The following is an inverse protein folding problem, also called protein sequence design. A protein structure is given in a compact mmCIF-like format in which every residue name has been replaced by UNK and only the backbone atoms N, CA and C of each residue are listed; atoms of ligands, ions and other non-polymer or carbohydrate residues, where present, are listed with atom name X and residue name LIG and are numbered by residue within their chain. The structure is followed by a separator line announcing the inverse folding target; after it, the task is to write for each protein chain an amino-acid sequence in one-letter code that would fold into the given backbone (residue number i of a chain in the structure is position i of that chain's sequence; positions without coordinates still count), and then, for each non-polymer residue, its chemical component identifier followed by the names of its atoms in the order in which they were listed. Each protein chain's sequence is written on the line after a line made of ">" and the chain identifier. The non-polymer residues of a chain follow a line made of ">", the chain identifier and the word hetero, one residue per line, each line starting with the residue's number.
data_IF_004576893021
#
_entry.id   IF_004576893021
#
_cell.length_a   1.000
_cell.length_b   1.000
_cell.length_c   1.000
_cell.angle_alpha   90.00
_cell.angle_beta   90.00
_cell.angle_gamma   90.00
#
_symmetry.space_group_name_H-M   'P 1'
#
loop_
_entity.id
_entity.type
_entity.pdbx_description
1 polymer ?
#
# COMPACT_ATOMS: atom_id res chain seq x y z
N UNK A 1 -3.00 6.02 -15.64
CA UNK A 1 -4.24 6.83 -15.58
C UNK A 1 -4.38 7.82 -14.27
N UNK A 2 -4.98 9.19 -14.55
CA UNK A 2 -4.43 10.23 -13.13
C UNK A 2 -5.49 9.60 -12.28
N UNK A 3 -5.07 10.14 -10.92
CA UNK A 3 -5.57 9.73 -9.60
C UNK A 3 -6.79 10.45 -9.54
N UNK A 4 -7.99 9.98 -9.31
CA UNK A 4 -9.25 10.17 -8.85
C UNK A 4 -9.86 10.37 -7.60
N UNK A 5 -9.26 10.53 -6.82
CA UNK A 5 -9.64 10.93 -5.25
C UNK A 5 -10.12 12.03 -4.65
N UNK A 6 -11.41 11.76 -4.28
CA UNK A 6 -12.13 13.09 -3.48
C UNK A 6 -11.32 13.08 -2.28
N UNK A 7 -11.87 14.67 -2.40
CA UNK A 7 -11.10 15.48 -0.68
C UNK A 7 -11.42 14.68 0.05
N UNK A 8 -13.14 14.07 0.00
CA UNK A 8 -13.49 13.18 1.22
C UNK A 8 -12.90 11.79 1.36
N UNK A 9 -12.10 11.54 0.23
CA UNK A 9 -11.50 9.98 0.75
C UNK A 9 -10.28 10.21 0.88
N UNK A 10 -9.72 11.45 0.15
CA UNK A 10 -8.16 11.83 0.93
C UNK A 10 -8.06 11.92 2.78
N UNK A 11 -8.79 12.45 3.01
CA UNK A 11 -9.09 12.80 4.37
C UNK A 11 -9.11 11.40 5.20
N UNK A 12 -10.38 10.48 4.40
CA UNK A 12 -10.16 9.38 4.88
C UNK A 12 -8.83 8.13 4.79
N UNK A 13 -8.58 8.39 3.65
CA UNK A 13 -7.09 8.03 3.87
C UNK A 13 -6.60 8.24 5.10
N UNK A 14 -6.05 9.33 4.83
CA UNK A 14 -4.82 10.31 5.97
C UNK A 14 -5.37 9.20 7.58
N UNK A 15 -6.49 9.89 7.23
CA UNK A 15 -7.66 9.12 8.97
C UNK A 15 -7.12 8.11 9.10
N UNK A 16 -7.43 6.93 8.39
CA UNK A 16 -7.25 5.23 8.60
C UNK A 16 -5.55 5.49 8.62
N UNK A 17 -4.52 5.98 8.23
CA UNK A 17 -3.32 5.90 7.77
C UNK A 17 -2.68 6.57 9.40
N UNK A 18 -3.13 7.98 9.97
CA UNK A 18 -2.81 8.17 10.71
C UNK A 18 -3.05 7.71 12.42
N UNK A 19 -3.96 6.94 12.21
CA UNK A 19 -4.35 5.75 13.46
C UNK A 19 -3.61 4.58 13.27
N UNK A 20 -3.75 4.15 12.29
CA UNK A 20 -2.36 2.55 11.96
C UNK A 20 -1.31 3.33 12.66
N UNK A 21 -0.35 4.40 12.12
CA UNK A 21 0.57 4.80 12.84
C UNK A 21 0.83 5.29 14.12
N UNK A 22 0.28 5.33 14.99
CA UNK A 22 0.22 6.38 16.50
C UNK A 22 0.28 5.61 17.29
N UNK A 23 -0.12 4.35 16.87
CA UNK A 23 0.76 2.84 18.27
C UNK A 23 1.03 1.90 17.80
N UNK A 24 0.56 1.24 16.41
CA UNK A 24 0.82 -0.33 16.22
C UNK A 24 1.77 -0.50 15.40
N UNK A 25 1.66 0.26 14.12
CA UNK A 25 2.16 -0.15 12.70
C UNK A 25 3.74 0.26 12.87
N UNK A 26 4.23 0.93 13.49
CA UNK A 26 6.05 0.61 13.88
C UNK A 26 6.43 -0.14 14.86
N UNK A 27 5.39 -0.75 15.43
CA UNK A 27 5.89 -1.76 16.63
C UNK A 27 5.83 -3.00 16.16
N UNK A 28 4.90 -3.30 15.13
CA UNK A 28 4.43 -4.61 14.00
C UNK A 28 5.04 -4.17 12.60
N UNK A 29 6.37 -3.84 12.41
CA UNK A 29 6.29 -3.55 10.99
C UNK A 29 6.73 -4.60 10.05
N UNK A 30 6.44 -6.16 10.51
CA UNK A 30 6.27 -7.22 9.67
C UNK A 30 4.40 -7.75 9.35
N UNK A 31 3.58 -7.09 10.08
CA UNK A 31 2.01 -7.28 9.95
C UNK A 31 1.76 -7.51 9.07
N UNK A 32 1.63 -6.43 7.50
CA UNK A 32 1.46 -6.16 6.46
C UNK A 32 2.40 -7.53 5.60
N UNK A 33 3.62 -7.39 5.83
CA UNK A 33 4.43 -9.18 5.02
C UNK A 33 3.55 -10.05 5.90
N UNK A 34 3.24 -10.78 6.80
CA UNK A 34 2.54 -11.31 7.04
C UNK A 34 1.23 -12.34 6.85
N UNK A 35 0.60 -10.67 6.77
CA UNK A 35 -0.94 -11.22 5.99
C UNK A 35 -0.60 -11.48 4.24
N UNK A 36 0.50 -10.61 3.55
CA UNK A 36 0.57 -11.27 2.30
C UNK A 36 0.84 -12.55 2.49
N UNK A 37 1.84 -13.14 3.40
CA UNK A 37 2.11 -14.56 2.92
C UNK A 37 1.21 -15.89 3.66
N UNK A 38 0.53 -15.21 4.34
CA UNK A 38 -0.98 -15.68 4.97
C UNK A 38 -1.26 -15.73 3.48
N UNK A 39 -1.99 -14.97 2.56
CA UNK A 39 -2.34 -15.08 1.15
C UNK A 39 -1.90 -15.88 0.34
N UNK A 40 -0.55 -15.59 0.09
CA UNK A 40 -0.05 -16.06 -1.33
C UNK A 40 1.68 -16.24 -0.32
N UNK A 41 2.01 -17.42 0.01
CA UNK A 41 3.34 -18.14 0.81
C UNK A 41 4.07 -18.11 -0.33
N UNK A 42 4.05 -17.69 -2.04
CA UNK A 42 4.95 -18.06 -2.81
C UNK A 42 5.69 -16.91 -2.62
N UNK A 43 4.79 -15.93 -2.57
CA UNK A 43 5.44 -14.29 -2.58
C UNK A 43 6.54 -14.04 -1.51
N UNK A 44 6.39 -14.80 -0.30
CA UNK A 44 8.38 -14.98 0.57
C UNK A 44 9.23 -15.14 -0.17
N UNK A 45 9.56 -15.85 -1.39
CA UNK A 45 10.73 -16.16 -2.58
C UNK A 45 11.03 -14.45 -3.06
N UNK A 46 10.22 -13.51 -3.06
CA UNK A 46 10.41 -12.38 -3.85
C UNK A 46 10.96 -11.80 -3.00
N UNK A 47 11.16 -11.97 -1.79
CA UNK A 47 11.68 -10.65 -0.54
C UNK A 47 12.91 -11.25 -0.22
N UNK A 48 13.76 -11.32 -0.22
CA UNK A 48 15.38 -11.77 0.49
C UNK A 48 15.72 -10.80 1.22
N UNK A 49 15.22 -9.89 1.82
CA UNK A 49 16.05 -8.99 2.60
C UNK A 49 14.62 -9.13 3.88
N UNK A 50 15.72 -9.01 5.12
CA UNK A 50 14.86 -9.24 6.51
C UNK A 50 13.35 -8.29 6.43
N UNK A 51 12.70 -9.11 6.91
CA UNK A 51 10.83 -8.88 6.47
C UNK A 51 10.56 -7.43 7.27
N UNK A 52 11.16 -7.36 8.81
CA UNK A 52 11.44 -5.69 9.50
C UNK A 52 11.69 -4.78 9.08
N UNK A 53 12.44 -4.53 8.96
CA UNK A 53 13.49 -3.89 7.52
C UNK A 53 12.77 -3.47 6.61
N UNK A 54 12.08 -4.48 5.64
CA UNK A 54 11.34 -4.33 4.55
C UNK A 54 9.63 -3.54 4.54
N UNK A 55 9.40 -4.09 6.39
CA UNK A 55 8.39 -3.21 5.96
C UNK A 55 8.40 -1.91 6.92
N UNK A 56 9.52 -1.49 7.10
CA UNK A 56 9.85 -0.16 7.60
C UNK A 56 10.04 0.67 6.42
N UNK A 57 10.28 0.46 5.70
CA UNK A 57 10.82 1.18 4.19
C UNK A 57 9.41 1.07 3.45
N UNK A 58 8.11 -0.05 3.60
CA UNK A 58 7.26 -0.10 2.87
C UNK A 58 6.24 1.17 3.18
N UNK A 59 6.38 1.04 4.88
CA UNK A 59 5.76 1.84 5.92
C UNK A 59 6.40 3.57 5.25
N UNK A 60 7.28 3.53 5.10
CA UNK A 60 8.30 5.06 4.86
C UNK A 60 7.78 5.84 3.51
N UNK A 61 7.86 4.24 2.44
CA UNK A 61 6.71 4.59 0.67
C UNK A 61 5.76 4.90 0.85
N UNK A 62 4.80 4.26 1.72
CA UNK A 62 3.22 4.79 1.89
C UNK A 62 2.71 5.75 2.61
N UNK A 63 3.65 6.78 3.46
CA UNK A 63 3.20 7.54 3.95
C UNK A 63 3.90 8.80 2.62
N UNK A 64 5.18 8.44 2.02
CA UNK A 64 5.57 9.57 1.06
C UNK A 64 3.93 10.09 0.11
N UNK A 65 3.52 8.59 0.02
CA UNK A 65 2.50 8.25 -1.38
C UNK A 65 1.12 9.21 -0.50
N UNK A 66 0.81 8.78 0.35
CA UNK A 66 -0.43 9.37 1.34
C UNK A 66 -0.03 11.25 0.84
N UNK A 67 1.18 11.72 1.74
CA UNK A 67 1.39 12.72 1.41
C UNK A 67 1.33 13.27 0.40
N UNK A 68 2.20 12.41 -0.74
CA UNK A 68 1.85 13.18 -1.93
C UNK A 68 0.38 13.39 -2.68
N UNK A 69 -0.53 12.26 -2.61
CA UNK A 69 -2.20 12.42 -3.09
C UNK A 69 -2.36 13.69 -2.48
N UNK A 70 -2.34 14.12 -1.10
CA UNK A 70 -2.92 15.32 -0.73
C UNK A 70 -2.37 16.51 -1.25
N UNK A 71 -1.10 16.70 -0.99
CA UNK A 71 -0.42 18.04 -1.37
C UNK A 71 0.15 18.56 -2.75
N UNK A 72 0.14 17.34 -3.30
CA UNK A 72 0.53 17.75 -5.18
C UNK A 72 -0.58 16.86 -5.85
N UNK A 73 -1.96 16.55 -5.41
CA UNK A 73 -2.71 16.24 -6.11
C UNK A 73 -2.41 14.81 -7.11
N UNK A 74 -1.34 14.46 -6.47
CA UNK A 74 -0.84 12.84 -7.15
C UNK A 74 0.71 12.66 -6.85
N UNK A 75 1.08 11.10 -6.97
CA UNK A 75 2.42 10.94 -6.38
C UNK A 75 2.47 10.14 -7.85
N UNK A 76 2.93 10.76 -8.86
CA UNK A 76 3.38 10.23 -10.29
C UNK A 76 4.94 10.46 -9.84
N UNK A 77 5.68 11.18 -9.16
CA UNK A 77 6.94 11.20 -9.05
C UNK A 77 7.82 10.16 -8.08
N UNK A 78 7.28 9.65 -7.29
CA UNK A 78 7.26 8.69 -6.34
C UNK A 78 6.48 7.61 -6.78
N UNK A 79 5.92 6.99 -7.65
CA UNK A 79 5.24 5.58 -8.28
C UNK A 79 6.03 5.58 -9.29
N UNK A 80 6.81 6.14 -10.02
CA UNK A 80 7.75 5.93 -11.35
C UNK A 80 8.67 5.43 -11.32
N UNK A 81 9.95 5.65 -10.42
CA UNK A 81 11.14 4.95 -10.10
C UNK A 81 10.58 3.56 -9.53
N UNK A 82 9.53 3.67 -8.28
CA UNK A 82 8.85 2.70 -7.73
C UNK A 82 8.19 1.17 -8.81
N UNK A 83 7.49 1.63 -9.66
CA UNK A 83 6.71 0.94 -10.83
C UNK A 83 8.14 0.33 -11.31
N UNK A 84 9.26 0.86 -12.03
CA UNK A 84 10.54 0.65 -12.76
C UNK A 84 11.16 -0.39 -11.84
N UNK A 85 11.05 -0.88 -10.54
CA UNK A 85 11.38 -1.67 -9.51
C UNK A 85 10.95 -2.94 -9.46
N UNK A 86 9.67 -2.58 -9.40
CA UNK A 86 8.81 -3.80 -9.08
C UNK A 86 9.06 -4.65 -10.69
N UNK A 87 8.77 -3.62 -11.77
CA UNK A 87 9.07 -4.65 -12.73
C UNK A 87 10.13 -5.25 -13.31
N UNK A 88 11.45 -4.68 -12.64
CA UNK A 88 12.89 -4.89 -12.79
C UNK A 88 12.94 -6.57 -11.50
N UNK A 89 12.12 -6.30 -10.46
CA UNK A 89 12.00 -7.55 -9.87
C UNK A 89 11.53 -9.01 -10.19
N UNK A 90 10.27 -9.02 -11.23
CA UNK A 90 9.83 -9.25 -11.48
C UNK A 90 8.39 -9.64 -11.40
N UNK A 91 7.84 -8.86 -10.75
CA UNK A 91 6.37 -8.69 -10.00
C UNK A 91 5.43 -8.34 -11.39
N UNK A 92 4.27 -9.40 -11.06
CA UNK A 92 3.30 -9.53 -11.89
C UNK A 92 2.01 -8.93 -11.29
N UNK A 93 1.52 -8.06 -12.47
CA UNK A 93 -0.39 -7.30 -11.78
C UNK A 93 -0.85 -8.44 -10.71
N UNK A 94 -1.16 -9.73 -10.75
CA UNK A 94 -1.63 -10.49 -9.88
C UNK A 94 -1.23 -10.32 -8.65
N UNK A 95 0.56 -10.04 -8.53
CA UNK A 95 0.54 -9.64 -6.78
C UNK A 95 -0.05 -8.65 -6.58
N UNK A 96 -0.20 -7.04 -7.03
CA UNK A 96 -0.92 -6.30 -6.55
C UNK A 96 -2.17 -6.62 -5.84
N UNK A 97 -3.01 -7.67 -6.56
CA UNK A 97 -4.41 -7.70 -5.85
C UNK A 97 -4.30 -8.57 -4.94
N UNK A 98 -3.32 -9.17 -4.37
CA UNK A 98 -3.24 -9.92 -3.12
C UNK A 98 -2.65 -9.04 -2.12
N UNK A 99 -1.40 -8.29 -2.61
CA UNK A 99 -1.27 -7.08 -1.68
C UNK A 99 -1.98 -6.07 -1.20
N UNK A 100 -3.00 -5.96 -2.47
CA UNK A 100 -4.48 -4.71 -1.97
C UNK A 100 -4.58 -5.44 -0.81
N UNK A 101 -5.19 -6.78 -1.05
CA UNK A 101 -6.26 -7.35 0.46
C UNK A 101 -5.50 -7.79 0.98
N UNK A 102 -3.74 -7.92 1.40
CA UNK A 102 -2.99 -7.94 2.51
C UNK A 102 -2.82 -6.21 3.42
N UNK A 103 -3.17 -5.26 2.63
CA UNK A 103 -2.80 -4.23 3.12
C UNK A 103 -4.29 -3.81 3.79
N UNK A 104 -5.56 -4.67 3.17
CA UNK A 104 -6.73 -3.99 4.31
C UNK A 104 -6.84 -5.22 5.21
N UNK A 105 -6.14 -5.94 5.15
CA UNK A 105 -6.26 -7.04 6.58
C UNK A 105 -5.65 -6.28 7.67
N UNK A 106 -4.85 -5.87 7.72
CA UNK A 106 -3.50 -5.09 7.81
C UNK A 106 -4.12 -4.07 8.68
N UNK A 107 -4.83 -3.09 7.92
CA UNK A 107 -5.98 -2.11 8.41
C UNK A 107 -6.70 -2.20 9.40
N UNK A 108 -7.69 -3.59 9.19
CA UNK A 108 -8.59 -4.59 9.88
C UNK A 108 -8.01 -4.89 11.21
N UNK A 109 -6.59 -5.51 11.28
CA UNK A 109 -6.25 -5.76 12.49
C UNK A 109 -5.75 -4.72 13.40
N UNK A 110 -5.13 -3.72 12.95
CA UNK A 110 -4.64 -2.99 13.87
C UNK A 110 -5.45 -1.84 14.52
N UNK A 111 -6.93 -1.61 13.54
CA UNK A 111 -7.97 -0.82 13.80
C UNK A 111 -8.98 -1.09 14.35
N UNK A 112 -9.49 -2.74 13.76
CA UNK A 112 -10.73 -3.31 14.26
C UNK A 112 -12.09 -2.37 13.67
N UNK A 113 -12.62 -2.09 14.98
CA UNK A 113 -13.64 -1.04 15.04
C UNK A 113 -13.82 0.39 14.26
N UNK A 114 -13.08 0.06 14.36
CA UNK A 114 -12.22 1.94 13.65
C UNK A 114 -11.89 2.04 12.47
N UNK A 115 -11.63 0.90 11.46
CA UNK A 115 -12.08 1.28 10.18
C UNK A 115 -12.93 1.09 9.63
N UNK A 116 -13.79 2.33 9.59
CA UNK A 116 -14.99 2.14 8.94
C UNK A 116 -15.30 1.25 7.61
N UNK A 117 -16.64 1.18 7.09
CA UNK A 117 -16.36 0.47 5.63
C UNK A 117 -16.03 2.11 4.97
N UNK A 118 -16.55 3.17 4.85
CA UNK A 118 -15.67 4.33 4.50
C UNK A 118 -14.90 4.30 4.01
N UNK A 119 -13.74 3.91 5.17
CA UNK A 119 -12.20 3.96 5.42
C UNK A 119 -11.46 2.65 3.98
N UNK A 120 -12.04 1.78 4.33
CA UNK A 120 -12.12 0.37 3.67
C UNK A 120 -12.44 1.01 2.12
N UNK A 121 -13.11 1.79 2.28
CA UNK A 121 -13.90 1.67 0.73
C UNK A 121 -12.50 2.52 -0.11
N UNK A 122 -12.44 4.21 0.66
CA UNK A 122 -11.77 4.85 -0.11
C UNK A 122 -9.96 4.21 0.17
N UNK A 123 -9.63 3.32 0.62
CA UNK A 123 -8.37 2.81 0.80
C UNK A 123 -8.03 1.71 0.06
N UNK A 124 -9.22 1.02 -0.62
CA UNK A 124 -9.71 0.00 -1.80
C UNK A 124 -9.07 0.94 -3.01
N UNK A 125 -9.90 1.59 -3.37
CA UNK A 125 -10.05 3.16 -4.53
C UNK A 125 -8.63 3.58 -4.70
N UNK A 126 -8.21 4.26 -3.94
CA UNK A 126 -6.72 4.46 -3.87
C UNK A 126 -5.86 3.39 -3.84
N UNK A 127 -5.53 2.06 -3.36
CA UNK A 127 -4.81 1.48 -3.77
C UNK A 127 -5.07 0.38 -5.18
N UNK A 128 -6.15 0.29 -5.67
CA UNK A 128 -6.53 0.50 -7.03
C UNK A 128 -5.86 1.45 -8.01
N UNK A 129 -5.99 2.79 -7.70
CA UNK A 129 -5.27 4.09 -8.77
C UNK A 129 -4.01 3.33 -8.24
N UNK A 130 -3.49 3.42 -7.68
CA UNK A 130 -2.07 3.62 -7.69
C UNK A 130 -1.42 2.65 -8.14
N UNK A 131 -2.04 1.18 -7.84
CA UNK A 131 -1.68 -0.41 -8.48
C UNK A 131 -1.69 -0.13 -9.82
N UNK A 132 -2.84 0.16 -10.65
CA UNK A 132 -2.78 0.57 -12.07
C UNK A 132 -1.39 1.43 -12.60
N UNK A 133 -1.68 2.82 -12.01
CA UNK A 133 -0.51 3.25 -12.31
C UNK A 133 0.65 2.74 -12.50
N UNK A 134 1.05 2.09 -11.32
CA UNK A 134 2.74 1.10 -11.27
C UNK A 134 2.83 0.10 -11.84
N UNK A 135 1.57 -0.76 -12.34
CA UNK A 135 1.37 -1.79 -13.47
C UNK A 135 1.65 -1.28 -14.88
N UNK A 136 1.22 0.22 -15.30
CA UNK A 136 1.26 0.87 -16.50
C UNK A 136 2.56 1.72 -16.58
N UNK A 137 3.41 2.27 -15.50
CA UNK A 137 4.40 2.88 -15.90
C UNK A 137 5.48 1.54 -15.43
N UNK A 138 5.61 0.86 -15.00
CA UNK A 138 6.52 -0.36 -14.57
C UNK A 138 6.29 -1.19 -15.95
N UNK A 139 5.51 -1.14 -16.45
CA UNK A 139 5.15 -1.96 -18.15
C UNK A 139 5.15 -3.57 -16.93
N UNK A 140 4.52 -4.01 -16.28
CA UNK A 140 4.14 -5.26 -15.43
C UNK A 140 3.45 -6.08 -16.19
N UNK A 141 3.91 -7.55 -16.50
CA UNK A 141 2.55 -8.12 -17.20
C UNK A 141 1.98 -8.91 -16.17
#
# INVERSE_FOLDING_TARGET
>A
MPITLSNQELALIEQAFTMARSEELFAQPTLFYEKLFERDPNLRALFREDIAGQGMRFMRTLRTIVTALRQLGGAQEVLEPLARTHGALGVHAQHFETMGEALIDTFKELLGPDFTPEMEAAWRKAYREIADAMIEAGKID
#
